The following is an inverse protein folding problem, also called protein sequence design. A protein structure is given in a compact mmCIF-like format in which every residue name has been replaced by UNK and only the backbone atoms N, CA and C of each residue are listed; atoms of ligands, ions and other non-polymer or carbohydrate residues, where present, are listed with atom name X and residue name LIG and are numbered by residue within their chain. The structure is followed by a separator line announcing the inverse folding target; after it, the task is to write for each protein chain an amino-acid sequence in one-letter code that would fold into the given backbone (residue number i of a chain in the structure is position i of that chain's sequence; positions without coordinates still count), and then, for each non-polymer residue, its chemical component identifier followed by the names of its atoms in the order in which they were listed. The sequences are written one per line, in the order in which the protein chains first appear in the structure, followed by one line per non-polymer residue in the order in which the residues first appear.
data_IF_508438232112
#
_entry.id   IF_508438232112
#
_cell.length_a   1.000
_cell.length_b   1.000
_cell.length_c   1.000
_cell.angle_alpha   90.00
_cell.angle_beta   90.00
_cell.angle_gamma   90.00
#
_symmetry.space_group_name_H-M   'P 1'
#
loop_
_entity.id
_entity.type
_entity.pdbx_description
1 polymer ?
#
# COMPACT_ATOMS: atom_id res chain seq x y z
N UNK A 1 21.69 -22.65 -13.71
CA UNK A 1 22.67 -23.11 -15.03
C UNK A 1 23.56 -23.56 -14.72
N UNK A 2 24.56 -23.76 -13.96
CA UNK A 2 25.93 -24.53 -13.86
C UNK A 2 25.63 -25.54 -13.37
N UNK A 3 24.99 -26.16 -12.42
CA UNK A 3 24.70 -27.30 -12.35
C UNK A 3 24.00 -28.18 -13.16
N UNK A 4 22.92 -27.51 -14.05
CA UNK A 4 22.47 -28.61 -15.17
C UNK A 4 23.64 -28.72 -15.92
N UNK A 5 24.66 -27.61 -16.23
CA UNK A 5 26.03 -28.14 -17.36
C UNK A 5 26.86 -28.89 -16.66
N UNK A 6 26.90 -29.33 -15.56
CA UNK A 6 27.55 -30.40 -14.93
C UNK A 6 27.14 -31.73 -15.04
N UNK A 7 25.57 -31.40 -14.88
CA UNK A 7 25.40 -33.04 -14.91
C UNK A 7 24.98 -33.32 -16.49
N UNK A 8 25.37 -32.39 -17.35
CA UNK A 8 25.18 -32.76 -18.81
C UNK A 8 26.06 -33.28 -19.55
N UNK A 9 27.40 -33.27 -18.86
CA UNK A 9 29.00 -33.49 -19.36
C UNK A 9 28.96 -34.45 -18.46
N UNK A 10 28.30 -35.26 -17.18
CA UNK A 10 28.32 -36.10 -15.66
C UNK A 10 28.98 -37.41 -17.04
N UNK A 11 30.10 -38.34 -16.60
CA UNK A 11 30.03 -39.44 -16.93
C UNK A 11 29.95 -40.58 -16.36
N UNK A 12 29.61 -39.98 -14.78
CA UNK A 12 29.28 -41.16 -13.58
C UNK A 12 27.57 -41.11 -13.72
N UNK A 13 27.24 -41.95 -13.29
CA UNK A 13 25.60 -42.21 -12.92
C UNK A 13 25.53 -41.93 -11.31
N UNK A 14 26.60 -41.57 -10.28
CA UNK A 14 26.81 -41.45 -9.34
C UNK A 14 27.50 -39.77 -9.19
N UNK A 15 26.82 -38.88 -9.41
CA UNK A 15 27.08 -37.41 -9.38
C UNK A 15 26.93 -36.60 -7.58
N UNK A 16 27.83 -35.73 -7.36
CA UNK A 16 27.68 -34.86 -5.95
C UNK A 16 28.49 -33.66 -6.46
N UNK A 17 27.02 -32.87 -5.89
CA UNK A 17 27.64 -31.09 -6.60
C UNK A 17 27.74 -30.64 -5.15
N UNK A 18 28.99 -29.91 -4.92
CA UNK A 18 28.74 -28.97 -4.24
C UNK A 18 28.36 -27.71 -4.11
N UNK A 19 27.61 -26.82 -4.15
CA UNK A 19 26.97 -25.62 -4.12
C UNK A 19 26.90 -24.93 -3.46
N UNK A 20 27.59 -23.33 -3.39
CA UNK A 20 27.38 -22.39 -2.25
C UNK A 20 26.27 -21.53 -2.22
N UNK A 21 25.29 -21.77 -3.12
CA UNK A 21 23.76 -21.01 -3.03
C UNK A 21 22.74 -22.25 -2.08
N UNK A 22 22.41 -21.40 -1.08
CA UNK A 22 21.71 -22.75 0.33
C UNK A 22 20.47 -22.56 -0.48
N UNK A 23 19.66 -21.39 -1.44
CA UNK A 23 18.55 -21.70 -1.93
C UNK A 23 18.23 -22.76 -3.26
N UNK A 24 19.30 -22.84 -4.12
CA UNK A 24 19.58 -24.28 -4.70
C UNK A 24 19.28 -25.30 -4.49
N UNK A 25 20.00 -25.20 -3.36
CA UNK A 25 20.16 -26.72 -2.61
C UNK A 25 18.62 -26.91 -1.90
N UNK A 26 17.96 -25.99 -1.33
CA UNK A 26 17.05 -26.42 -0.53
C UNK A 26 15.87 -26.40 -2.05
N UNK A 27 15.62 -25.80 -2.88
CA UNK A 27 14.95 -25.90 -3.67
C UNK A 27 14.82 -27.34 -4.85
N UNK A 28 16.20 -27.60 -4.91
CA UNK A 28 16.75 -29.33 -5.07
C UNK A 28 15.64 -30.06 -4.44
N UNK A 29 16.00 -30.35 -3.38
CA UNK A 29 15.82 -31.47 -2.07
C UNK A 29 14.39 -31.23 -2.16
N UNK A 30 13.36 -30.03 -1.86
CA UNK A 30 12.31 -29.92 -2.25
C UNK A 30 11.80 -30.68 -3.43
N UNK A 31 12.14 -30.38 -4.50
CA UNK A 31 11.54 -31.23 -6.08
C UNK A 31 11.74 -31.97 -6.24
N UNK A 32 12.82 -32.79 -5.48
CA UNK A 32 13.46 -34.28 -6.16
C UNK A 32 12.79 -35.10 -6.00
N UNK A 33 11.72 -35.05 -5.22
CA UNK A 33 11.13 -36.21 -5.14
C UNK A 33 9.48 -36.29 -5.56
N UNK A 34 9.59 -35.11 -6.55
CA UNK A 34 7.94 -34.70 -7.30
C UNK A 34 8.57 -35.37 -8.53
N UNK A 35 7.25 -35.76 -9.51
CA UNK A 35 7.33 -36.26 -10.77
C UNK A 35 7.19 -34.54 -11.56
N UNK A 36 7.69 -34.77 -12.81
CA UNK A 36 7.85 -34.10 -13.67
C UNK A 36 6.05 -33.35 -13.88
N UNK A 37 5.79 -33.99 -13.53
CA UNK A 37 4.02 -33.02 -13.84
C UNK A 37 3.99 -32.04 -12.77
N UNK A 38 4.22 -32.96 -11.30
CA UNK A 38 3.80 -31.98 -10.45
C UNK A 38 5.00 -30.57 -10.21
N UNK A 39 6.27 -30.72 -10.52
CA UNK A 39 7.05 -29.85 -10.84
C UNK A 39 6.55 -28.72 -11.85
N UNK A 40 5.63 -29.34 -13.07
CA UNK A 40 5.14 -27.88 -14.15
C UNK A 40 3.87 -27.71 -13.42
N UNK A 41 3.16 -27.57 -12.56
CA UNK A 41 2.29 -27.17 -11.56
C UNK A 41 2.90 -26.60 -10.50
N UNK A 42 4.39 -26.64 -10.21
CA UNK A 42 4.55 -25.81 -8.90
C UNK A 42 4.47 -24.48 -9.11
N UNK A 43 4.65 -23.30 -8.20
CA UNK A 43 4.94 -22.47 -8.18
C UNK A 43 6.39 -21.86 -8.41
N UNK A 44 7.56 -22.95 -8.55
CA UNK A 44 8.66 -22.59 -8.18
C UNK A 44 9.41 -21.62 -8.89
N UNK A 45 10.51 -20.53 -8.61
CA UNK A 45 10.88 -19.71 -9.90
C UNK A 45 11.89 -20.24 -10.12
N UNK A 46 12.19 -19.70 -11.97
CA UNK A 46 13.02 -20.83 -12.89
C UNK A 46 12.77 -22.03 -13.26
N UNK A 47 11.38 -22.30 -13.16
CA UNK A 47 10.94 -23.74 -13.24
C UNK A 47 11.21 -24.52 -14.41
N UNK A 48 11.44 -23.60 -15.47
CA UNK A 48 12.18 -24.11 -17.12
C UNK A 48 12.98 -25.01 -16.74
N UNK A 49 14.38 -23.84 -15.74
CA UNK A 49 15.71 -24.64 -15.11
C UNK A 49 15.71 -25.53 -14.69
N UNK A 50 14.81 -25.80 -14.02
CA UNK A 50 14.31 -27.03 -12.89
C UNK A 50 14.08 -28.26 -13.85
N UNK A 51 12.69 -28.11 -14.58
CA UNK A 51 12.61 -29.20 -15.67
C UNK A 51 13.84 -29.60 -16.48
N UNK A 52 14.13 -28.53 -17.12
CA UNK A 52 15.30 -29.11 -17.60
C UNK A 52 16.37 -30.33 -16.83
N UNK A 53 16.82 -29.66 -15.51
CA UNK A 53 17.31 -29.89 -14.95
C UNK A 53 17.22 -31.50 -14.48
N UNK A 54 15.34 -31.96 -13.87
CA UNK A 54 15.38 -33.03 -13.36
C UNK A 54 14.74 -34.21 -15.02
N UNK A 55 14.74 -33.06 -16.23
CA UNK A 55 14.50 -34.28 -17.02
C UNK A 55 15.46 -34.72 -17.38
N UNK A 56 17.19 -34.19 -17.61
CA UNK A 56 18.52 -34.89 -17.52
C UNK A 56 18.50 -35.92 -16.83
N UNK A 57 18.79 -35.42 -15.54
CA UNK A 57 18.58 -36.36 -14.29
C UNK A 57 18.21 -37.48 -15.05
N UNK A 58 16.74 -37.83 -14.96
CA UNK A 58 15.96 -38.88 -15.50
C UNK A 58 16.29 -39.71 -16.60
N UNK A 59 16.71 -38.90 -17.54
CA UNK A 59 17.29 -39.77 -18.80
C UNK A 59 18.14 -40.38 -19.06
N UNK A 60 19.19 -39.75 -18.29
CA UNK A 60 20.55 -40.16 -18.36
C UNK A 60 20.23 -40.79 -16.40
N UNK A 61 19.16 -41.24 -16.16
CA UNK A 61 19.55 -42.19 -15.22
C UNK A 61 20.77 -41.61 -13.72
N UNK A 62 20.57 -40.63 -13.70
CA UNK A 62 21.81 -39.88 -12.07
C UNK A 62 21.28 -39.70 -11.39
N UNK A 63 22.22 -40.65 -9.98
CA UNK A 63 21.23 -40.02 -8.83
C UNK A 63 22.57 -38.96 -8.52
N UNK A 64 22.31 -37.82 -8.20
CA UNK A 64 22.24 -36.54 -7.92
C UNK A 64 22.25 -36.16 -6.50
N UNK A 65 23.90 -35.46 -6.08
CA UNK A 65 23.66 -35.50 -4.23
C UNK A 65 23.84 -33.77 -4.55
N UNK A 66 23.12 -32.81 -3.65
CA UNK A 66 23.96 -31.50 -3.64
C UNK A 66 23.96 -31.12 -2.26
N UNK A 67 25.48 -31.00 -1.71
CA UNK A 67 25.82 -30.20 -0.85
C UNK A 67 25.88 -28.81 -0.47
N UNK A 68 25.74 -28.23 0.13
CA UNK A 68 25.62 -26.70 0.91
C UNK A 68 27.51 -26.74 1.64
N UNK A 69 28.32 -26.16 0.57
CA UNK A 69 29.03 -25.61 0.91
C UNK A 69 29.43 -23.90 1.32
N UNK A 70 30.01 -23.20 2.70
CA UNK A 70 29.95 -22.51 3.05
C UNK A 70 30.46 -21.03 2.43
N UNK A 71 30.05 -20.33 2.11
CA UNK A 71 29.97 -19.39 0.97
C UNK A 71 31.77 -18.43 1.44
N UNK A 72 32.87 -18.47 0.59
CA UNK A 72 34.28 -18.10 1.12
C UNK A 72 34.79 -19.33 2.38
N UNK A 73 34.46 -20.36 2.11
CA UNK A 73 35.40 -21.40 2.93
C UNK A 73 36.89 -21.43 2.03
N UNK A 74 37.93 -22.16 2.43
CA UNK A 74 39.39 -22.56 1.55
C UNK A 74 38.73 -24.10 0.74
N UNK A 75 37.55 -23.84 0.23
CA UNK A 75 37.17 -24.78 -1.06
C UNK A 75 38.04 -23.83 -2.62
N UNK A 76 39.01 -24.57 -2.81
CA UNK A 76 39.95 -23.68 -3.90
C UNK A 76 38.93 -23.95 -4.99
N UNK A 77 38.15 -24.90 -5.49
CA UNK A 77 37.19 -25.44 -6.50
C UNK A 77 35.83 -24.52 -6.56
N UNK A 78 35.78 -24.85 -5.22
CA UNK A 78 34.29 -23.23 -5.53
C UNK A 78 34.63 -22.12 -5.68
N UNK A 79 35.69 -21.39 -5.32
CA UNK A 79 36.86 -20.01 -5.58
C UNK A 79 36.99 -20.00 -6.92
N UNK A 80 37.35 -21.31 -7.64
CA UNK A 80 37.80 -21.02 -9.17
C UNK A 80 36.19 -20.93 -9.78
N UNK A 81 35.25 -21.93 -9.49
CA UNK A 81 33.93 -22.03 -9.94
C UNK A 81 33.07 -20.58 -10.32
N UNK A 82 33.64 -19.49 -9.06
CA UNK A 82 32.90 -18.67 -8.73
C UNK A 82 33.50 -17.75 -9.61
N UNK A 83 34.73 -17.74 -10.00
CA UNK A 83 35.82 -16.77 -10.77
C UNK A 83 35.28 -17.19 -12.31
N UNK A 84 35.00 -18.27 -12.68
CA UNK A 84 34.76 -18.78 -13.97
C UNK A 84 33.12 -18.30 -14.48
N UNK A 85 32.28 -18.45 -13.12
CA UNK A 85 30.96 -17.72 -13.72
C UNK A 85 30.71 -16.20 -13.73
N UNK A 86 31.73 -15.64 -13.26
CA UNK A 86 31.86 -14.00 -13.04
C UNK A 86 32.56 -13.62 -14.27
N UNK A 87 33.47 -14.40 -14.99
CA UNK A 87 34.14 -14.45 -16.15
C UNK A 87 33.05 -14.63 -17.18
N UNK A 88 32.30 -16.08 -17.20
CA UNK A 88 31.15 -16.07 -18.20
C UNK A 88 29.66 -15.09 -18.06
N UNK A 89 29.43 -14.11 -17.00
CA UNK A 89 28.60 -13.40 -16.92
C UNK A 89 28.61 -12.26 -17.89
N UNK A 90 29.19 -11.85 -18.45
CA UNK A 90 29.62 -11.17 -20.07
C UNK A 90 29.33 -12.22 -21.35
N UNK A 91 29.44 -12.86 -21.30
CA UNK A 91 29.30 -13.97 -22.57
C UNK A 91 27.85 -14.23 -23.18
N UNK A 92 28.39 -14.45 -24.42
CA UNK A 92 26.20 -14.76 -25.11
C UNK A 92 25.65 -15.88 -24.19
N UNK A 93 24.45 -15.78 -24.20
CA UNK A 93 23.20 -16.82 -23.26
C UNK A 93 23.43 -18.21 -24.01
N UNK A 94 23.84 -19.31 -23.51
CA UNK A 94 23.12 -20.84 -23.10
C UNK A 94 21.92 -21.18 -24.62
N UNK A 95 21.81 -21.17 -25.33
CA UNK A 95 20.18 -21.62 -25.95
C UNK A 95 20.00 -22.96 -25.37
N UNK A 96 19.09 -23.20 -24.28
CA UNK A 96 18.28 -24.48 -24.14
C UNK A 96 18.04 -24.44 -25.41
N UNK A 97 17.70 -26.01 -25.51
CA UNK A 97 17.24 -26.52 -27.04
C UNK A 97 15.39 -26.45 -26.78
N UNK A 98 14.53 -25.71 -28.25
CA UNK A 98 13.39 -25.95 -27.35
C UNK A 98 12.46 -26.89 -27.24
N UNK A 99 12.76 -28.14 -27.65
CA UNK A 99 12.81 -29.56 -27.70
C UNK A 99 12.39 -29.93 -26.11
N UNK A 100 13.59 -29.46 -25.18
CA UNK A 100 13.86 -30.04 -23.74
C UNK A 100 13.02 -29.04 -22.83
N UNK A 101 12.62 -27.36 -23.76
CA UNK A 101 11.55 -26.20 -23.19
C UNK A 101 10.40 -27.16 -23.44
N UNK A 102 10.00 -27.66 -24.10
CA UNK A 102 8.17 -28.06 -24.93
C UNK A 102 8.34 -28.97 -23.91
N UNK A 103 6.97 -28.02 -22.51
CA UNK A 103 6.11 -28.17 -21.97
C UNK A 103 4.87 -27.65 -22.15
N UNK A 104 3.78 -28.28 -21.92
CA UNK A 104 2.78 -27.32 -22.08
C UNK A 104 2.32 -26.87 -20.68
N UNK A 105 2.48 -25.51 -20.28
CA UNK A 105 1.69 -24.31 -19.31
C UNK A 105 3.65 -23.65 -19.19
N UNK A 106 4.12 -23.60 -20.40
CA UNK A 106 5.17 -22.37 -19.85
C UNK A 106 3.97 -20.90 -20.26
N UNK A 107 3.96 -20.14 -18.84
CA UNK A 107 3.42 -18.68 -19.10
C UNK A 107 4.56 -18.08 -19.52
N UNK A 108 4.16 -17.25 -20.71
CA UNK A 108 4.74 -16.13 -21.52
C UNK A 108 4.34 -14.60 -21.41
N UNK A 109 5.38 -13.97 -21.60
CA UNK A 109 5.04 -12.45 -22.40
C UNK A 109 5.74 -11.72 -22.74
N UNK A 110 5.53 -11.43 -24.13
CA UNK A 110 5.87 -11.14 -25.32
C UNK A 110 7.11 -12.23 -25.56
N UNK A 111 6.31 -13.32 -25.48
CA UNK A 111 6.79 -14.70 -26.30
C UNK A 111 8.00 -14.44 -25.96
N UNK A 112 8.67 -14.35 -24.54
CA UNK A 112 9.31 -14.53 -23.50
C UNK A 112 8.97 -15.46 -22.19
N UNK A 113 9.53 -16.46 -22.08
CA UNK A 113 9.33 -17.51 -21.06
C UNK A 113 9.36 -16.41 -19.35
N UNK A 114 8.09 -16.33 -18.90
CA UNK A 114 8.22 -15.96 -17.55
C UNK A 114 8.94 -16.99 -16.71
N UNK A 115 10.23 -16.44 -15.62
CA UNK A 115 10.95 -17.18 -14.93
C UNK A 115 10.52 -17.36 -13.48
N UNK A 116 10.21 -16.57 -13.09
CA UNK A 116 9.46 -16.01 -11.99
C UNK A 116 8.07 -16.39 -11.89
N UNK A 117 7.39 -16.52 -10.79
CA UNK A 117 6.21 -17.20 -9.99
C UNK A 117 5.05 -16.08 -10.86
N UNK A 118 4.26 -16.70 -12.16
CA UNK A 118 3.59 -15.70 -13.01
C UNK A 118 2.55 -15.02 -12.31
N UNK A 119 1.87 -16.12 -11.20
CA UNK A 119 0.71 -15.12 -10.36
C UNK A 119 1.53 -13.75 -9.39
N UNK A 120 2.74 -13.98 -8.79
CA UNK A 120 2.98 -12.78 -8.27
C UNK A 120 3.73 -11.31 -9.40
N UNK A 121 3.64 -12.13 -10.65
CA UNK A 121 4.06 -11.07 -11.84
C UNK A 121 2.71 -10.19 -11.89
N UNK A 122 1.88 -11.20 -12.58
CA UNK A 122 0.46 -10.93 -12.81
C UNK A 122 0.03 -9.90 -11.34
N UNK A 123 -0.15 -10.29 -10.40
CA UNK A 123 -0.37 -9.37 -9.20
C UNK A 123 0.44 -8.19 -9.01
N UNK A 124 1.59 -8.10 -9.21
CA UNK A 124 2.66 -6.62 -9.21
C UNK A 124 1.55 -5.97 -10.62
N UNK A 125 1.55 -6.52 -11.88
CA UNK A 125 1.11 -5.37 -12.85
C UNK A 125 -0.03 -4.64 -11.86
N UNK A 126 -1.31 -5.69 -11.86
CA UNK A 126 -2.04 -5.59 -11.49
C UNK A 126 -2.10 -4.10 -10.24
N UNK A 127 -1.47 -4.50 -8.99
CA UNK A 127 -1.21 -3.45 -7.99
C UNK A 127 -1.02 -2.41 -8.88
N UNK A 128 0.29 -2.49 -9.41
CA UNK A 128 0.83 -1.23 -10.31
C UNK A 128 -0.27 -0.48 -10.96
N UNK A 129 -0.93 -0.89 -11.54
CA UNK A 129 -2.37 -0.56 -13.05
C UNK A 129 -3.11 0.06 -11.69
N UNK A 130 -3.74 -0.25 -10.15
CA UNK A 130 -4.14 0.31 -8.96
C UNK A 130 -3.28 1.44 -8.76
N UNK A 131 -2.57 1.49 -8.45
CA UNK A 131 -1.68 2.84 -8.23
C UNK A 131 -2.06 3.99 -8.83
N UNK A 132 -1.81 3.45 -10.18
CA UNK A 132 -1.60 4.52 -11.49
C UNK A 132 -3.52 5.08 -11.47
N UNK A 133 -4.22 4.25 -11.81
CA UNK A 133 -5.44 4.98 -11.61
C UNK A 133 -6.05 5.57 -10.42
N UNK A 134 -5.05 5.20 -9.25
CA UNK A 134 -5.77 5.94 -8.13
C UNK A 134 -5.63 7.40 -8.14
N UNK A 135 -4.26 7.54 -8.79
CA UNK A 135 -3.45 8.93 -8.52
C UNK A 135 -3.64 9.83 -9.72
N UNK A 136 -4.30 8.65 -10.73
CA UNK A 136 -5.12 9.45 -11.55
C UNK A 136 -6.68 10.39 -11.41
N UNK A 137 -7.17 9.63 -10.33
CA UNK A 137 -8.22 10.94 -9.75
C UNK A 137 -7.77 11.99 -9.69
N UNK A 138 -8.73 12.88 -10.33
CA UNK A 138 -8.66 14.44 -9.90
C UNK A 138 -8.19 14.94 -8.67
N UNK A 139 -9.18 14.41 -7.44
CA UNK A 139 -9.07 14.06 -6.47
C UNK A 139 -7.26 13.75 -5.41
N UNK A 140 -6.94 13.33 -6.21
CA UNK A 140 -5.98 12.80 -5.82
C UNK A 140 -4.50 13.56 -6.20
N UNK A 141 -4.84 14.21 -7.48
CA UNK A 141 -3.73 15.58 -7.78
C UNK A 141 -2.66 15.85 -6.96
N UNK A 142 -2.73 16.42 -5.66
CA UNK A 142 -1.69 16.66 -4.69
C UNK A 142 -0.68 15.19 -4.36
N UNK A 143 -0.93 14.03 -4.55
CA UNK A 143 0.13 12.97 -4.11
C UNK A 143 0.61 12.92 -5.94
N UNK A 144 0.00 13.73 -6.69
CA UNK A 144 1.82 13.47 -8.24
C UNK A 144 2.76 14.09 -7.81
N UNK A 145 3.03 14.68 -7.05
CA UNK A 145 4.08 15.55 -6.96
C UNK A 145 4.98 14.81 -5.68
N UNK A 146 6.21 14.13 -6.43
CA UNK A 146 7.04 12.93 -6.14
C UNK A 146 7.75 13.18 -5.02
N UNK A 147 7.82 14.63 -3.76
CA UNK A 147 9.00 14.82 -3.20
C UNK A 147 7.57 14.54 -2.12
N UNK A 148 6.32 14.77 -2.45
CA UNK A 148 5.07 14.67 -1.11
C UNK A 148 4.87 13.20 -1.10
N UNK A 149 4.39 12.19 -2.08
CA UNK A 149 4.76 10.89 -2.32
C UNK A 149 5.66 10.14 -1.50
N UNK A 150 7.04 10.76 -1.76
CA UNK A 150 8.38 10.54 -0.90
C UNK A 150 7.71 10.41 0.61
N UNK A 151 7.57 11.45 1.16
CA UNK A 151 7.21 11.61 2.63
C UNK A 151 5.65 11.03 3.31
N UNK A 152 5.19 10.43 2.32
CA UNK A 152 3.70 9.66 2.84
C UNK A 152 4.45 8.03 3.53
N UNK A 153 4.64 7.96 5.00
CA UNK A 153 4.91 6.45 5.52
C UNK A 153 3.44 5.61 5.14
N UNK A 154 3.03 5.06 3.84
CA UNK A 154 1.97 4.22 3.51
C UNK A 154 1.84 3.02 4.46
N UNK A 155 2.57 2.47 5.32
CA UNK A 155 2.46 1.16 6.34
C UNK A 155 1.97 2.22 7.24
N UNK A 156 2.36 2.97 7.83
CA UNK A 156 2.05 3.61 9.09
C UNK A 156 0.29 4.33 8.53
N UNK A 157 0.30 4.99 7.46
CA UNK A 157 -0.88 5.85 6.98
C UNK A 157 -2.42 4.62 7.29
N UNK A 158 -1.52 2.89 6.69
CA UNK A 158 -2.56 2.21 6.08
C UNK A 158 -2.86 2.13 8.08
N UNK A 159 -1.92 1.05 9.03
CA UNK A 159 -1.97 0.86 9.92
C UNK A 159 -2.82 1.56 10.96
N UNK A 160 -2.70 3.39 10.83
CA UNK A 160 -3.69 4.18 11.35
C UNK A 160 -4.92 4.20 10.50
N UNK A 161 -5.40 4.06 9.30
CA UNK A 161 -6.92 3.98 8.47
C UNK A 161 -7.35 2.32 8.91
N UNK A 162 -6.71 1.23 9.31
CA UNK A 162 -6.99 0.30 9.26
C UNK A 162 -8.17 0.00 10.69
N UNK A 163 -8.76 -0.30 10.75
CA UNK A 163 -9.74 -0.79 11.31
C UNK A 163 -9.70 -2.35 12.05
N UNK A 164 -9.08 -3.40 12.80
CA UNK A 164 -9.36 -4.85 13.19
C UNK A 164 -10.70 -4.98 12.97
N UNK A 165 -11.16 -5.95 12.32
CA UNK A 165 -12.66 -6.76 12.02
C UNK A 165 -13.21 -7.38 13.06
N UNK A 166 -12.70 -7.07 14.00
CA UNK A 166 -13.10 -7.20 15.50
C UNK A 166 -13.73 -6.42 16.63
N UNK A 167 -13.66 -5.12 15.98
CA UNK A 167 -14.06 -4.09 16.74
C UNK A 167 -15.16 -3.44 15.83
N UNK A 168 -16.67 -4.08 16.19
CA UNK A 168 -17.28 -3.92 16.22
C UNK A 168 -18.50 -3.38 16.80
N UNK A 169 -18.28 -1.62 16.69
CA UNK A 169 -19.29 -0.93 17.36
C UNK A 169 -19.71 0.25 15.80
N UNK A 170 -20.79 0.02 15.87
CA UNK A 170 -20.99 1.07 14.11
C UNK A 170 -20.63 2.51 14.18
N UNK A 171 -20.44 3.11 15.44
CA UNK A 171 -19.94 4.25 15.80
C UNK A 171 -18.38 4.45 15.11
N UNK A 172 -17.56 3.14 15.46
CA UNK A 172 -15.98 3.13 14.91
C UNK A 172 -16.57 2.91 13.42
N UNK A 173 -17.38 2.69 12.68
CA UNK A 173 -17.61 2.05 11.05
C UNK A 173 -17.50 3.81 10.74
N UNK A 174 -18.60 4.64 11.23
CA UNK A 174 -18.83 6.20 10.60
C UNK A 174 -17.15 7.07 11.15
N UNK A 175 -16.79 6.96 11.94
CA UNK A 175 -15.47 7.55 12.58
C UNK A 175 -14.33 7.23 11.36
N UNK A 176 -14.45 6.16 11.08
CA UNK A 176 -13.79 5.31 9.67
C UNK A 176 -13.88 6.38 8.40
N UNK A 177 -15.42 6.09 7.94
CA UNK A 177 -15.45 6.35 6.91
C UNK A 177 -15.04 8.19 7.14
N UNK A 178 -15.36 8.79 8.49
CA UNK A 178 -15.20 10.26 8.48
C UNK A 178 -13.83 10.61 8.12
N UNK A 179 -12.81 9.89 8.56
CA UNK A 179 -11.35 9.51 8.55
C UNK A 179 -11.00 9.42 6.72
N UNK A 180 -11.34 8.92 6.29
CA UNK A 180 -11.08 8.40 4.75
C UNK A 180 -11.74 9.71 4.13
N UNK A 181 -13.22 9.67 4.54
CA UNK A 181 -13.25 11.06 3.74
C UNK A 181 -12.04 12.42 4.24
N UNK A 182 -11.88 12.67 5.08
CA UNK A 182 -10.42 13.45 5.03
C UNK A 182 -9.55 13.46 4.43
N UNK A 183 -9.06 12.33 4.63
CA UNK A 183 -7.34 11.88 3.57
C UNK A 183 -7.86 11.74 2.38
N UNK A 184 -9.45 11.78 1.55
CA UNK A 184 -9.39 11.93 0.20
C UNK A 184 -9.91 13.21 0.22
N UNK A 185 -10.09 13.99 0.74
CA UNK A 185 -10.43 15.79 0.02
C UNK A 185 -12.23 15.06 -0.26
N UNK A 186 -13.01 14.58 0.13
CA UNK A 186 -14.25 13.84 -0.25
C UNK A 186 -15.31 14.36 0.85
N UNK A 187 -14.94 14.96 2.37
CA UNK A 187 -15.80 15.72 3.02
C UNK A 187 -16.89 16.32 2.31
N UNK A 188 -18.64 17.05 2.55
CA UNK A 188 -19.44 17.43 2.12
C UNK A 188 -19.28 19.11 2.60
N UNK A 189 -17.86 19.30 2.17
CA UNK A 189 -17.70 20.55 2.16
C UNK A 189 -18.39 21.61 1.11
N UNK A 190 -18.96 23.48 1.13
CA UNK A 190 -19.72 23.57 0.26
C UNK A 190 -18.97 23.92 -1.28
N UNK A 191 -17.48 23.75 -1.04
CA UNK A 191 -17.26 23.56 -2.33
C UNK A 191 -17.00 21.84 -3.50
N UNK A 192 -17.05 21.00 -2.62
CA UNK A 192 -18.10 19.69 -2.95
C UNK A 192 -18.69 19.45 -3.14
N UNK A 193 -20.24 20.07 -2.61
CA UNK A 193 -21.15 19.76 -2.77
C UNK A 193 -21.37 20.79 -3.50
N UNK A 194 -20.90 21.94 -4.15
CA UNK A 194 -21.15 22.57 -5.71
C UNK A 194 -20.50 21.49 -6.97
N UNK A 195 -19.34 20.97 -6.27
CA UNK A 195 -18.89 20.19 -7.87
C UNK A 195 -19.76 18.82 -7.67
N UNK A 196 -20.62 18.16 -6.77
CA UNK A 196 -21.31 17.04 -7.20
C UNK A 196 -22.25 17.43 -7.50
N UNK A 197 -23.22 18.72 -7.22
CA UNK A 197 -24.60 18.91 -7.44
C UNK A 197 -24.45 20.34 -7.82
N UNK A 198 -23.87 21.11 -9.28
CA UNK A 198 -24.47 22.26 -9.42
C UNK A 198 -25.47 22.51 -9.53
N UNK A 199 -26.38 22.21 -10.33
CA UNK A 199 -28.06 22.42 -10.07
C UNK A 199 -28.57 22.79 -9.02
N UNK A 200 -27.71 22.49 -7.45
CA UNK A 200 -28.48 22.39 -6.06
C UNK A 200 -28.10 23.41 -5.31
N UNK A 201 -26.91 23.67 -5.38
CA UNK A 201 -25.99 24.52 -4.91
C UNK A 201 -25.15 25.39 -5.90
N UNK A 202 -26.07 26.94 -5.14
CA UNK A 202 -25.66 27.93 -6.17
C UNK A 202 -23.99 28.47 -6.14
N UNK A 203 -23.49 29.02 -6.83
CA UNK A 203 -21.95 29.43 -6.99
C UNK A 203 -21.42 30.24 -5.99
N UNK A 204 -22.13 31.29 -5.22
CA UNK A 204 -22.47 32.24 -4.16
C UNK A 204 -22.82 31.35 -3.02
N UNK A 205 -22.77 29.61 -2.89
CA UNK A 205 -23.16 29.01 -1.46
C UNK A 205 -21.10 29.00 -1.02
N UNK A 206 -21.54 29.85 0.06
CA UNK A 206 -20.23 29.93 0.69
C UNK A 206 -19.69 29.08 1.92
N UNK A 207 -19.09 29.23 3.30
CA UNK A 207 -18.45 28.99 4.57
C UNK A 207 -19.58 28.86 5.44
N UNK A 208 -19.75 28.07 6.20
CA UNK A 208 -21.35 27.92 7.20
C UNK A 208 -20.82 28.91 8.21
N UNK A 209 -19.50 28.96 8.53
CA UNK A 209 -19.06 30.02 9.70
C UNK A 209 -19.11 31.49 9.16
N UNK A 210 -18.07 31.90 8.18
CA UNK A 210 -17.67 32.84 7.99
C UNK A 210 -18.82 34.23 6.92
N UNK A 211 -19.63 32.86 5.77
CA UNK A 211 -20.34 33.28 5.12
C UNK A 211 -19.23 34.38 3.67
N UNK A 212 -18.12 34.43 4.10
CA UNK A 212 -17.40 35.18 2.95
C UNK A 212 -16.65 34.52 1.94
N UNK A 213 -15.46 33.46 2.65
CA UNK A 213 -14.72 32.37 1.49
C UNK A 213 -15.61 31.25 1.15
N UNK A 214 -15.02 30.63 -0.38
CA UNK A 214 -15.51 29.10 -0.34
C UNK A 214 -15.29 28.44 0.90
N UNK A 215 -15.84 27.55 1.18
CA UNK A 215 -15.72 26.44 2.36
C UNK A 215 -14.99 24.77 1.21
N UNK A 216 -13.70 25.10 1.70
CA UNK A 216 -12.68 24.00 1.38
C UNK A 216 -12.78 23.20 2.92
N UNK A 217 -11.83 21.89 2.67
CA UNK A 217 -10.95 21.26 4.17
C UNK A 217 -9.98 22.46 4.48
N UNK A 218 -9.17 22.81 3.81
CA UNK A 218 -8.17 23.87 3.65
C UNK A 218 -8.56 25.37 4.64
N UNK A 219 -9.95 25.54 3.99
CA UNK A 219 -10.60 26.90 4.78
C UNK A 219 -11.04 26.78 6.54
N UNK A 220 -11.37 25.21 6.64
CA UNK A 220 -11.33 25.19 7.93
C UNK A 220 -10.51 25.71 9.02
N UNK A 221 -8.81 25.23 8.31
CA UNK A 221 -8.25 26.08 9.26
C UNK A 221 -7.55 27.21 9.47
N UNK A 222 -8.31 28.34 8.48
CA UNK A 222 -7.90 29.85 8.10
C UNK A 222 -9.27 30.37 8.09
N UNK A 223 -10.46 29.86 8.83
CA UNK A 223 -11.38 30.56 8.75
C UNK A 223 -11.61 31.14 10.35
N UNK A 224 -11.81 32.94 9.87
CA UNK A 224 -11.57 33.57 10.81
C UNK A 224 -12.85 33.51 11.75
N UNK A 225 -14.16 32.50 11.35
CA UNK A 225 -14.80 32.83 13.04
C UNK A 225 -14.76 31.26 13.64
N UNK A 226 -13.87 30.02 13.16
CA UNK A 226 -13.40 29.45 13.97
C UNK A 226 -12.12 28.98 14.25
N UNK A 227 -11.09 29.92 14.16
CA UNK A 227 -9.92 29.98 14.39
C UNK A 227 -9.40 30.04 15.95
N UNK A 228 -9.95 30.34 16.67
CA UNK A 228 -9.69 30.49 18.18
C UNK A 228 -10.52 28.91 18.44
N UNK A 229 -11.19 28.73 17.86
CA UNK A 229 -11.91 27.02 17.84
C UNK A 229 -10.84 26.02 17.46
N UNK A 230 -10.37 25.84 16.22
CA UNK A 230 -9.19 25.32 15.94
C UNK A 230 -7.46 25.33 16.54
N UNK A 231 -7.44 26.61 17.04
CA UNK A 231 -6.43 26.68 17.99
C UNK A 231 -6.59 26.03 19.38
N UNK A 232 -7.34 26.30 19.78
CA UNK A 232 -7.95 25.26 21.35
C UNK A 232 -8.27 23.91 21.06
N UNK A 233 -8.43 23.44 19.84
CA UNK A 233 -8.06 21.84 19.32
C UNK A 233 -6.65 21.61 19.32
N UNK A 234 -5.75 22.44 18.76
CA UNK A 234 -4.30 22.04 18.32
C UNK A 234 -3.83 22.07 19.86
N UNK A 235 -4.45 23.13 20.80
CA UNK A 235 -3.62 23.29 22.53
C UNK A 235 -3.64 21.87 22.67
N UNK A 236 -4.96 21.57 22.74
CA UNK A 236 -5.61 20.52 23.28
C UNK A 236 -4.58 19.53 23.20
N UNK A 237 -4.79 19.24 21.88
CA UNK A 237 -4.04 17.68 21.19
C UNK A 237 -2.65 17.88 21.50
N UNK A 238 -1.81 19.23 21.48
CA UNK A 238 -0.33 18.78 21.78
C UNK A 238 -0.70 18.83 23.01
N UNK A 239 -1.00 19.43 24.26
CA UNK A 239 -1.16 18.88 25.45
C UNK A 239 -0.68 17.36 25.80
N UNK A 240 -2.43 16.83 25.43
CA UNK A 240 -2.08 15.68 24.99
C UNK A 240 -0.97 14.58 24.55
N UNK A 241 -0.70 15.11 23.67
CA UNK A 241 0.67 14.49 23.08
C UNK A 241 1.89 14.20 23.75
N UNK A 242 2.21 15.63 24.76
CA UNK A 242 3.20 15.68 25.80
C UNK A 242 2.72 14.67 27.01
N UNK A 243 1.77 14.49 27.38
CA UNK A 243 1.27 13.59 28.11
C UNK A 243 1.75 12.26 28.03
N UNK A 244 0.93 12.22 26.97
CA UNK A 244 1.27 10.72 26.39
C UNK A 244 3.01 9.91 26.05
N UNK A 245 3.56 11.07 25.76
CA UNK A 245 5.37 11.05 25.51
C UNK A 245 5.88 10.96 27.13
N UNK A 246 5.41 11.76 28.11
CA UNK A 246 5.90 11.97 29.46
C UNK A 246 5.87 10.94 30.27
N UNK A 247 4.30 9.93 29.82
CA UNK A 247 4.43 7.99 30.54
C UNK A 247 4.60 7.36 29.68
N UNK A 248 5.64 7.88 28.26
CA UNK A 248 6.64 6.96 27.55
C UNK A 248 8.12 6.79 28.20
N UNK A 249 8.60 8.08 28.46
CA UNK A 249 9.90 8.09 28.94
C UNK A 249 10.33 8.91 30.19
N UNK A 250 11.06 8.58 31.19
CA UNK A 250 10.95 8.72 32.79
C UNK A 250 11.77 10.51 32.60
N UNK A 251 12.69 10.84 31.80
CA UNK A 251 13.35 12.23 32.04
C UNK A 251 12.47 13.70 30.91
N UNK A 252 11.81 14.02 31.37
CA UNK A 252 11.33 15.23 30.85
C UNK A 252 11.25 16.46 31.31
N UNK A 253 11.89 17.53 30.63
CA UNK A 253 11.57 18.82 31.40
C UNK A 253 10.45 19.85 30.88
N UNK A 254 9.22 20.17 31.76
CA UNK A 254 8.20 20.59 31.95
C UNK A 254 8.17 21.91 31.59
N UNK A 255 9.41 22.91 32.13
CA UNK A 255 9.51 23.78 31.51
C UNK A 255 9.79 24.51 29.94
N UNK A 256 10.46 23.82 29.34
CA UNK A 256 10.87 24.01 28.40
C UNK A 256 10.14 23.49 27.12
N UNK A 257 9.15 22.58 27.62
CA UNK A 257 8.05 22.23 27.11
C UNK A 257 6.74 23.43 26.69
N UNK A 258 6.31 24.01 27.36
CA UNK A 258 5.37 24.88 27.85
C UNK A 258 5.75 26.05 26.78
N UNK A 259 6.80 26.69 26.51
CA UNK A 259 7.37 27.79 25.96
C UNK A 259 7.33 27.35 24.01
N UNK A 260 7.66 25.83 24.21
CA UNK A 260 7.12 25.46 23.03
C UNK A 260 5.97 25.07 21.77
N UNK A 261 4.63 25.27 23.11
CA UNK A 261 3.28 24.46 22.24
C UNK A 261 3.06 25.65 21.82
N UNK A 262 3.62 27.31 21.68
CA UNK A 262 3.19 28.47 20.93
C UNK A 262 3.45 28.35 19.77
N UNK A 263 4.62 27.77 19.20
CA UNK A 263 5.19 27.73 17.84
C UNK A 263 4.99 27.10 16.96
N UNK A 264 3.79 25.72 17.18
CA UNK A 264 3.67 24.54 16.91
C UNK A 264 4.91 23.37 16.41
N UNK A 265 5.91 23.72 16.89
CA UNK A 265 7.36 23.20 16.85
C UNK A 265 7.39 21.63 17.15
N UNK A 266 6.85 21.62 17.93
CA UNK A 266 6.94 20.49 19.00
C UNK A 266 6.80 18.59 18.16
N UNK A 267 6.86 18.16 17.09
CA UNK A 267 7.21 17.51 16.06
C UNK A 267 8.12 17.63 15.22
N UNK A 268 9.33 18.49 15.63
CA UNK A 268 10.52 18.90 15.16
C UNK A 268 11.85 18.71 16.00
N UNK A 269 11.24 18.68 17.32
CA UNK A 269 11.67 18.36 18.53
C UNK A 269 11.74 17.16 18.98
N UNK A 270 11.10 16.31 18.61
CA UNK A 270 11.17 14.82 18.75
C UNK A 270 11.61 13.63 18.05
N UNK A 271 12.88 13.34 18.09
CA UNK A 271 13.04 11.95 17.31
C UNK A 271 12.88 10.74 17.96
N UNK A 272 11.99 10.59 17.40
CA UNK A 272 11.27 8.70 17.63
C UNK A 272 11.48 8.56 17.01
N UNK A 273 12.91 7.18 17.33
CA UNK A 273 13.06 6.52 17.10
C UNK A 273 12.74 4.98 16.69
N UNK A 274 11.87 4.64 17.85
CA UNK A 274 11.07 3.28 17.58
C UNK A 274 9.69 3.27 17.10
N UNK A 275 9.84 2.46 15.91
CA UNK A 275 8.47 2.20 15.46
C UNK A 275 7.04 1.92 15.64
N UNK A 276 7.13 1.15 16.79
CA UNK A 276 6.28 0.83 17.95
C UNK A 276 5.49 1.81 18.24
N UNK A 277 6.24 2.78 18.91
CA UNK A 277 6.03 4.08 19.82
C UNK A 277 5.35 5.22 18.78
N UNK A 278 5.87 5.38 18.33
CA UNK A 278 5.64 6.15 16.98
C UNK A 278 4.34 6.05 16.34
N UNK A 279 4.11 4.91 15.99
CA UNK A 279 2.43 4.43 15.61
C UNK A 279 1.35 4.86 16.81
N UNK A 280 1.88 4.32 18.00
CA UNK A 280 0.84 4.38 19.26
C UNK A 280 0.45 6.08 19.59
N UNK A 281 1.78 6.89 19.64
CA UNK A 281 1.33 7.93 19.86
C UNK A 281 0.60 8.90 18.97
N UNK A 282 1.14 8.55 17.69
CA UNK A 282 0.32 8.68 16.25
C UNK A 282 -0.84 8.50 15.85
N UNK A 283 -1.17 7.47 16.61
CA UNK A 283 -2.98 6.81 16.41
C UNK A 283 -3.53 7.67 17.22
N UNK A 284 -3.26 8.43 18.58
CA UNK A 284 -3.70 8.68 19.98
C UNK A 284 -3.97 10.05 19.76
N UNK A 285 -2.84 10.98 18.79
CA UNK A 285 -2.60 12.32 18.34
C UNK A 285 -3.99 12.18 17.00
N UNK A 286 -3.49 11.34 15.94
CA UNK A 286 -4.61 11.27 14.99
C UNK A 286 -6.05 11.38 15.78
N UNK A 287 -6.24 10.37 16.20
CA UNK A 287 -7.86 10.12 17.00
C UNK A 287 -8.25 11.27 17.77
N UNK A 288 -7.77 12.02 18.45
CA UNK A 288 -7.94 13.20 19.15
C UNK A 288 -8.68 14.11 18.55
N UNK A 289 -7.16 14.68 17.32
CA UNK A 289 -7.66 15.39 16.67
C UNK A 289 -8.80 14.88 15.47
N UNK A 290 -9.14 13.78 15.42
CA UNK A 290 -10.53 14.02 14.40
C UNK A 290 -11.50 13.93 15.16
N UNK A 291 -11.83 13.38 16.59
CA UNK A 291 -12.46 13.31 17.17
C UNK A 291 -13.33 15.01 17.67
N UNK A 292 -12.18 15.57 17.94
CA UNK A 292 -12.22 17.26 18.42
C UNK A 292 -12.76 17.81 17.03
N UNK A 293 -12.07 17.74 16.66
CA UNK A 293 -12.66 18.66 14.88
C UNK A 293 -14.09 17.90 14.31
N UNK A 294 -14.63 16.56 14.99
CA UNK A 294 -16.01 16.34 14.47
C UNK A 294 -16.88 16.95 15.27
N UNK A 295 -16.83 17.17 16.47
CA UNK A 295 -16.99 17.03 17.44
C UNK A 295 -17.82 18.87 17.45
N UNK A 296 -16.22 19.90 17.68
CA UNK A 296 -16.27 21.07 17.90
C UNK A 296 -16.66 21.97 16.67
N UNK A 297 -16.47 21.26 15.32
CA UNK A 297 -16.29 21.86 14.05
C UNK A 297 -17.21 21.33 13.49
N UNK A 298 -17.15 19.83 12.68
CA UNK A 298 -17.69 19.28 11.82
C UNK A 298 -19.78 19.32 12.07
N UNK A 299 -19.60 18.55 13.18
CA UNK A 299 -20.77 18.72 13.54
C UNK A 299 -22.13 20.17 13.80
N UNK A 300 -21.63 20.88 14.26
CA UNK A 300 -22.11 22.48 14.24
C UNK A 300 -22.02 22.88 12.72
N UNK A 301 -21.27 22.94 11.71
CA UNK A 301 -20.91 22.84 10.70
C UNK A 301 -22.09 22.70 9.63
N UNK A 302 -22.57 21.29 10.06
CA UNK A 302 -23.51 20.10 9.63
C UNK A 302 -24.51 21.07 9.72
N UNK A 303 -25.58 21.20 10.92
CA UNK A 303 -26.07 21.97 11.90
C UNK A 303 -26.46 22.94 10.93
N UNK A 304 -25.85 24.11 10.82
CA UNK A 304 -25.33 25.04 10.22
C UNK A 304 -26.28 25.14 8.34
N UNK A 305 -25.12 24.05 7.85
CA UNK A 305 -25.54 23.11 6.41
C UNK A 305 -26.81 23.33 6.07
N UNK A 306 -27.54 22.31 7.26
CA UNK A 306 -29.08 21.98 7.10
C UNK A 306 -30.16 22.69 7.78
N UNK A 307 -29.72 23.58 7.97
CA UNK A 307 -30.69 25.12 8.15
C UNK A 307 -30.33 25.97 7.05
N UNK A 308 -29.45 25.97 6.63
CA UNK A 308 -29.29 26.77 5.36
C UNK A 308 -30.22 26.13 3.86
N UNK A 309 -29.66 24.66 3.99
CA UNK A 309 -30.37 24.05 2.79
C UNK A 309 -31.84 24.33 2.92
N UNK A 310 -32.61 23.80 4.35
CA UNK A 310 -34.11 24.02 4.48
C UNK A 310 -34.47 25.06 4.03
N UNK A 311 -33.97 26.58 4.00
CA UNK A 311 -33.96 27.53 3.92
C UNK A 311 -34.24 28.15 2.16
N UNK A 312 -33.49 27.23 1.96
CA UNK A 312 -33.60 27.55 0.42
C UNK A 312 -33.87 26.26 -0.69
N UNK A 313 -34.92 25.88 0.65
CA UNK A 313 -36.11 24.53 0.24
C UNK A 313 -35.25 23.11 -0.46
N UNK A 314 -34.07 22.77 -0.14
CA UNK A 314 -33.10 21.95 -0.31
C UNK A 314 -33.93 20.95 0.54
N UNK A 315 -33.96 19.30 0.13
CA UNK A 315 -34.57 18.22 0.32
C UNK A 315 -33.69 17.56 0.33
N UNK A 316 -34.07 16.06 1.88
CA UNK A 316 -33.33 15.39 1.46
C UNK A 316 -33.33 14.08 0.54
N UNK A 317 -34.66 14.42 -0.38
CA UNK A 317 -34.62 13.81 -1.89
C UNK A 317 -33.81 14.41 -2.81
N UNK A 318 -33.77 16.03 -2.94
CA UNK A 318 -33.00 16.27 -3.90
C UNK A 318 -31.95 15.68 -3.88
N UNK A 319 -30.87 15.72 -2.59
CA UNK A 319 -29.88 15.49 -2.62
C UNK A 319 -29.48 13.69 -2.97
N UNK A 320 -30.45 13.03 -2.96
CA UNK A 320 -30.45 11.51 -3.46
C UNK A 320 -30.91 11.33 -4.99
N UNK A 321 -31.33 12.77 -5.43
CA UNK A 321 -32.25 12.48 -6.59
C UNK A 321 -30.55 12.08 -7.86
N UNK A 322 -30.61 11.32 -8.98
CA UNK A 322 -29.32 11.27 -9.60
C UNK A 322 -29.48 12.78 -10.32
N UNK A 323 -28.00 13.07 -10.82
CA UNK A 323 -27.61 14.18 -10.98
C UNK A 323 -27.55 13.94 -13.04
N UNK A 324 -28.46 14.91 -13.78
CA UNK A 324 -28.50 14.43 -15.14
C UNK A 324 -26.96 15.00 -16.01
N UNK A 325 -25.48 15.25 -14.84
CA UNK A 325 -24.33 15.35 -15.57
C UNK A 325 -23.90 14.63 -16.24
N UNK A 326 -23.29 14.00 -17.46
CA UNK A 326 -22.93 13.70 -18.34
C UNK A 326 -21.70 13.24 -17.53
N UNK A 327 -21.69 11.72 -16.93
CA UNK A 327 -20.36 11.18 -16.70
C UNK A 327 -19.97 10.40 -17.74
N UNK A 328 -19.02 10.77 -18.03
CA UNK A 328 -17.97 9.98 -19.27
C UNK A 328 -17.66 9.15 -18.45
N UNK A 329 -18.77 7.48 -18.26
CA UNK A 329 -17.95 6.56 -17.73
C UNK A 329 -16.81 5.65 -18.60
N UNK A 330 -15.73 6.53 -18.34
CA UNK A 330 -14.31 5.21 -18.31
C UNK A 330 -14.88 4.25 -17.77
N UNK A 331 -15.35 3.16 -18.26
CA UNK A 331 -16.35 1.64 -17.59
C UNK A 331 -14.71 0.94 -16.75
N UNK A 332 -14.53 0.97 -15.58
CA UNK A 332 -13.94 0.08 -14.79
C UNK A 332 -14.61 -0.69 -14.66
N UNK A 333 -14.02 -1.99 -15.06
CA UNK A 333 -15.17 -3.31 -15.53
C UNK A 333 -14.45 -3.93 -13.91
N UNK A 334 -15.34 -3.99 -12.99
CA UNK A 334 -15.29 -4.94 -12.14
C UNK A 334 -15.18 -5.80 -12.02
N UNK A 335 -12.77 -6.56 -12.23
CA UNK A 335 -13.12 -7.87 -12.22
C UNK A 335 -12.95 -8.24 -10.70
N UNK A 336 -13.71 -9.23 -10.29
CA UNK A 336 -13.75 -9.59 -9.11
C UNK A 336 -13.02 -10.68 -9.07
N UNK A 337 -11.29 -10.42 -8.58
CA UNK A 337 -10.47 -11.48 -8.22
C UNK A 337 -10.27 -10.93 -6.71
N UNK A 338 -10.41 -12.50 -6.17
CA UNK A 338 -10.04 -12.65 -4.80
C UNK A 338 -8.39 -13.24 -4.73
N UNK A 339 -7.56 -11.86 -5.05
CA UNK A 339 -6.22 -12.23 -4.97
C UNK A 339 -5.72 -11.89 -3.87
N UNK A 340 -4.21 -12.44 -3.28
CA UNK A 340 -3.56 -12.27 -1.92
C UNK A 340 -3.92 -10.61 -1.92
N UNK A 341 -4.34 -10.30 -0.57
CA UNK A 341 -4.39 -8.46 -0.53
C UNK A 341 -3.43 -7.71 0.08
N UNK A 342 -3.04 -7.50 -1.09
CA UNK A 342 -1.52 -6.07 -1.03
C UNK A 342 -2.29 -5.36 0.43
N UNK A 343 -1.43 -4.89 1.62
CA UNK A 343 -1.52 -3.98 2.49
C UNK A 343 -2.16 -2.21 1.45
N UNK A 344 -1.38 -2.08 0.00
CA UNK A 344 -1.82 -1.42 -1.06
C UNK A 344 -3.46 -1.07 -1.06
N UNK A 345 -3.78 -2.75 -1.77
CA UNK A 345 -5.29 -3.15 -2.33
C UNK A 345 -6.05 -2.59 -1.19
N UNK A 346 -5.91 -2.96 0.30
CA UNK A 346 -6.82 -2.66 1.39
C UNK A 346 -6.83 -0.82 1.34
N UNK A 347 -5.70 -0.33 1.52
CA UNK A 347 -6.16 1.22 1.39
C UNK A 347 -6.93 1.72 0.39
N UNK A 348 -6.52 0.92 -0.61
CA UNK A 348 -7.45 1.53 -2.31
C UNK A 348 -8.93 0.98 -1.65
N UNK A 349 -8.94 0.18 -1.48
CA UNK A 349 -10.37 -0.62 -1.21
C UNK A 349 -11.09 0.20 -0.09
N UNK A 350 -10.65 0.99 1.23
CA UNK A 350 -11.30 1.34 2.00
C UNK A 350 -11.03 3.16 1.01
N UNK A 351 -10.34 3.28 0.88
CA UNK A 351 -10.38 5.10 0.12
C UNK A 351 -11.49 4.98 -0.75
N UNK A 352 -11.96 4.18 -1.70
CA UNK A 352 -12.76 3.67 -2.56
C UNK A 352 -14.44 3.40 -2.20
N UNK A 353 -14.48 2.56 -1.87
CA UNK A 353 -15.62 1.79 -1.25
C UNK A 353 -16.70 2.87 -0.05
N UNK A 354 -15.52 3.60 0.75
CA UNK A 354 -15.76 4.10 2.27
C UNK A 354 -16.43 5.72 1.65
N UNK A 355 -15.53 6.20 0.73
CA UNK A 355 -15.90 7.46 -0.29
C UNK A 355 -17.41 7.98 -0.99
N UNK A 356 -17.61 6.37 -1.30
CA UNK A 356 -19.01 6.68 -2.13
C UNK A 356 -20.36 6.43 -1.34
N UNK A 357 -19.93 6.51 0.10
CA UNK A 357 -21.37 6.44 0.90
C UNK A 357 -21.67 7.65 1.14
N UNK A 358 -22.70 8.62 0.41
CA UNK A 358 -22.67 9.97 0.77
C UNK A 358 -24.24 10.30 1.50
N UNK A 359 -24.89 9.12 1.91
CA UNK A 359 -26.49 9.03 2.31
C UNK A 359 -26.36 9.43 4.06
N UNK A 360 -25.49 9.66 4.56
CA UNK A 360 -25.99 9.74 5.90
C UNK A 360 -24.52 11.07 6.46
N UNK A 361 -24.94 11.93 6.33
CA UNK A 361 -24.25 13.30 6.72
C UNK A 361 -23.22 13.28 7.57
#
# INVERSE_FOLDING_TARGET
MAIYEALAQAESANVEIYSDSQWVVNTFDDLNFLTIKDIERSKVNYKVLWLCLFKIIRIYSLKVKITKVKAHSDCDYNKEADKLAKSGAEKNVLIIEDKLLLHNGTVCWRDMPIEHNPILMIKGIKDAQFIEEFLMLHRNEVYRQSDLLRLIDWKISLKLNNINQYDILFEDHYLQSFRIKICCNELPTCANLKKRKPDLYDENWRCNFCKIEEETFDHFWKCSKIQNVMQDILISVLGFGLVQLEYSRDDIDIQELKGKINELELLRCYKITEEKLLYKVLKQITGRVLLEFKVLIWEPRNELQIKEEKWCGISGKDKKAKSHSKRTEVGVKNVSCNMLKSNWNKWNDLAFHRGDHWANF
#
